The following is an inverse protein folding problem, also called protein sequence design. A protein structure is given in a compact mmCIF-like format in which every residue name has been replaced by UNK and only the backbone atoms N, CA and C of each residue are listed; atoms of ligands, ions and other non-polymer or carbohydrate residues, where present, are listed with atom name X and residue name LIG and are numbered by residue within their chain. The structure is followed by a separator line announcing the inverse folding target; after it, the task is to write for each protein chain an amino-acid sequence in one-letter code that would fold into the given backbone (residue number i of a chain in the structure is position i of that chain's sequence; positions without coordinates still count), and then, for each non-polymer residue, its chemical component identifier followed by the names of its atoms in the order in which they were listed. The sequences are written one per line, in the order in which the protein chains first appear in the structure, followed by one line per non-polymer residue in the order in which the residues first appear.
data_IF_896400895943
#
_entry.id   IF_896400895943
#
_cell.length_a   1.000
_cell.length_b   1.000
_cell.length_c   1.000
_cell.angle_alpha   90.00
_cell.angle_beta   90.00
_cell.angle_gamma   90.00
#
_symmetry.space_group_name_H-M   'P 1'
#
loop_
_entity.id
_entity.type
_entity.pdbx_description
1 polymer ?
#
# COMPACT_ATOMS: atom_id res chain seq x y z
N UNK A 1 6.25 5.02 -4.40
CA UNK A 1 4.94 5.41 -4.42
C UNK A 1 4.62 4.50 -6.04
N UNK A 2 3.69 3.49 -6.05
CA UNK A 2 2.77 2.81 -6.90
C UNK A 2 2.29 3.38 -8.04
N UNK A 3 0.60 3.51 -7.85
CA UNK A 3 -0.49 4.15 -8.96
C UNK A 3 -0.68 5.60 -8.69
N UNK A 4 0.19 6.25 -8.64
CA UNK A 4 0.12 7.47 -8.77
C UNK A 4 -1.08 8.36 -7.73
N UNK A 5 -1.43 8.07 -6.74
CA UNK A 5 -2.81 8.13 -5.86
C UNK A 5 -2.00 8.99 -4.98
N UNK A 6 -2.09 10.38 -5.42
CA UNK A 6 -2.02 11.80 -4.57
C UNK A 6 -3.28 12.36 -4.18
N UNK A 7 -3.48 13.12 -3.44
CA UNK A 7 -4.66 14.04 -3.37
C UNK A 7 -4.14 15.52 -2.97
N UNK A 8 -4.58 16.20 -3.71
CA UNK A 8 -3.97 17.83 -3.78
C UNK A 8 -5.16 18.60 -2.98
N UNK A 9 -4.51 19.42 -1.85
CA UNK A 9 -5.77 21.08 -1.20
C UNK A 9 -4.62 21.83 -1.64
N UNK A 10 -5.57 22.38 -2.84
CA UNK A 10 -5.42 23.59 -3.07
C UNK A 10 -5.17 24.93 -2.16
N UNK A 11 -6.37 25.04 -1.18
CA UNK A 11 -6.17 25.70 -0.56
C UNK A 11 -5.22 26.20 0.38
N UNK A 12 -4.86 25.13 0.59
CA UNK A 12 -3.31 24.88 1.32
C UNK A 12 -2.25 24.68 1.29
N UNK A 13 -1.85 24.10 -0.22
CA UNK A 13 -1.11 23.84 -0.92
C UNK A 13 -0.12 22.50 -0.59
N UNK A 14 -1.32 21.85 0.03
CA UNK A 14 -0.75 20.67 0.76
C UNK A 14 -0.88 19.19 -0.65
N UNK A 15 -0.29 18.67 -0.93
CA UNK A 15 -0.12 17.01 -1.70
C UNK A 15 -0.10 16.29 -0.36
N UNK A 16 -1.04 15.24 0.00
CA UNK A 16 -1.02 14.21 0.46
C UNK A 16 -0.84 13.13 -0.14
N UNK A 17 -0.05 12.50 0.25
CA UNK A 17 0.68 10.90 -0.38
C UNK A 17 0.37 9.55 0.20
N UNK A 18 0.17 8.77 -0.12
CA UNK A 18 0.29 7.73 0.60
C UNK A 18 1.76 6.43 -0.10
N UNK A 19 2.16 6.42 0.59
CA UNK A 19 3.80 5.06 -0.07
C UNK A 19 3.98 4.13 0.78
N UNK A 20 4.30 3.03 -0.18
CA UNK A 20 5.11 2.07 0.14
C UNK A 20 6.29 2.01 0.06
N UNK A 21 7.10 1.48 1.36
CA UNK A 21 8.65 1.35 1.37
C UNK A 21 9.08 -0.08 1.97
N UNK A 22 8.95 -0.73 0.63
CA UNK A 22 8.95 -2.34 0.54
C UNK A 22 10.39 -2.80 -0.50
N UNK A 23 11.64 -3.33 0.39
CA UNK A 23 12.46 -3.61 -0.74
C UNK A 23 12.13 -4.66 -1.32
N UNK A 24 12.60 -5.15 -2.58
CA UNK A 24 12.37 -6.02 -3.65
C UNK A 24 14.14 -6.63 -3.60
N UNK A 25 14.66 -7.89 -4.00
CA UNK A 25 15.08 -8.37 -4.86
C UNK A 25 14.28 -9.09 -6.09
N UNK A 26 15.28 -8.40 -7.11
CA UNK A 26 14.77 -9.19 -8.62
C UNK A 26 16.32 -9.91 -9.16
N UNK A 27 15.55 -10.90 -9.44
CA UNK A 27 16.45 -11.72 -10.05
C UNK A 27 15.80 -12.09 -11.38
N UNK A 28 17.50 -12.47 -12.20
CA UNK A 28 17.28 -12.33 -13.88
C UNK A 28 17.54 -13.80 -13.82
N UNK A 29 16.81 -14.25 -14.75
CA UNK A 29 16.93 -16.01 -14.98
C UNK A 29 17.27 -15.99 -16.56
N UNK A 30 18.01 -16.71 -17.42
CA UNK A 30 17.63 -16.94 -18.89
C UNK A 30 16.84 -17.39 -19.18
N UNK A 31 15.92 -16.71 -20.53
CA UNK A 31 14.70 -16.93 -20.87
C UNK A 31 14.60 -18.65 -21.23
N UNK A 32 15.86 -19.37 -21.24
CA UNK A 32 15.88 -20.68 -22.11
C UNK A 32 15.69 -21.64 -20.71
N UNK A 33 16.30 -21.00 -20.03
CA UNK A 33 16.34 -22.07 -18.60
C UNK A 33 14.89 -21.65 -18.12
N UNK A 34 14.69 -20.70 -17.50
CA UNK A 34 12.97 -20.67 -17.37
C UNK A 34 12.05 -21.11 -17.97
N UNK A 35 11.70 -21.26 -19.30
CA UNK A 35 10.75 -21.91 -19.62
C UNK A 35 11.33 -23.34 -19.62
N UNK A 36 12.31 -24.32 -19.61
CA UNK A 36 12.55 -25.60 -19.13
C UNK A 36 11.84 -25.43 -17.61
N UNK A 37 12.06 -24.95 -16.61
CA UNK A 37 11.83 -24.71 -15.16
C UNK A 37 9.80 -24.29 -15.37
N UNK A 38 9.71 -23.82 -15.87
CA UNK A 38 8.73 -22.92 -16.02
C UNK A 38 7.62 -23.52 -17.35
N UNK A 39 7.14 -24.95 -18.17
CA UNK A 39 6.72 -24.93 -19.24
C UNK A 39 5.67 -24.36 -19.91
N UNK A 40 4.86 -24.43 -17.97
CA UNK A 40 3.18 -24.00 -18.26
C UNK A 40 3.25 -22.50 -17.75
N UNK A 41 4.06 -21.69 -17.74
CA UNK A 41 3.57 -20.41 -17.17
C UNK A 41 3.57 -19.71 -18.79
N UNK A 42 2.52 -19.16 -19.01
CA UNK A 42 1.55 -18.14 -19.67
C UNK A 42 2.34 -17.40 -20.10
N UNK A 43 2.70 -16.39 -18.58
CA UNK A 43 2.97 -14.87 -18.52
C UNK A 43 2.12 -13.67 -17.94
N UNK A 44 2.86 -13.17 -17.10
CA UNK A 44 2.21 -12.20 -16.86
C UNK A 44 2.83 -10.87 -16.18
N UNK A 45 2.03 -9.97 -17.00
CA UNK A 45 2.85 -8.46 -17.55
C UNK A 45 3.27 -7.97 -15.76
N UNK A 46 2.27 -8.33 -15.08
CA UNK A 46 2.39 -7.55 -13.62
C UNK A 46 2.89 -8.98 -12.59
N UNK A 47 3.48 -9.76 -13.00
CA UNK A 47 3.29 -10.97 -12.07
C UNK A 47 4.53 -10.61 -11.22
N UNK A 48 4.57 -11.85 -9.76
CA UNK A 48 6.14 -11.82 -9.24
C UNK A 48 6.73 -12.12 -10.29
N UNK A 49 6.60 -13.18 -11.78
CA UNK A 49 7.26 -13.73 -12.59
C UNK A 49 6.99 -12.80 -13.90
N UNK A 50 8.01 -12.95 -14.59
CA UNK A 50 8.06 -12.03 -15.77
C UNK A 50 8.38 -12.12 -17.00
N UNK A 51 8.11 -12.34 -18.05
CA UNK A 51 8.91 -12.68 -19.60
C UNK A 51 9.55 -10.89 -19.66
N UNK A 52 10.95 -10.42 -19.87
CA UNK A 52 10.95 -9.75 -20.43
C UNK A 52 11.12 -9.39 -21.83
N UNK A 53 10.06 -9.21 -22.60
CA UNK A 53 10.12 -9.20 -23.81
C UNK A 53 11.18 -8.42 -24.75
N UNK A 54 12.09 -8.92 -25.95
CA UNK A 54 13.12 -8.30 -26.25
C UNK A 54 14.30 -8.04 -25.39
N UNK A 55 14.10 -9.04 -24.29
CA UNK A 55 15.54 -10.04 -23.72
C UNK A 55 15.71 -10.50 -23.46
N UNK A 56 17.28 -11.68 -23.26
CA UNK A 56 16.99 -12.94 -23.29
C UNK A 56 16.87 -13.09 -21.74
N UNK A 57 16.04 -12.55 -21.32
CA UNK A 57 15.71 -12.65 -19.62
C UNK A 57 14.36 -13.35 -19.58
N UNK A 58 14.02 -14.06 -18.49
CA UNK A 58 12.66 -13.38 -17.46
C UNK A 58 13.15 -12.92 -16.20
N UNK A 59 12.49 -12.24 -15.47
CA UNK A 59 12.78 -11.78 -14.05
C UNK A 59 11.54 -12.20 -12.90
N UNK A 60 12.20 -12.82 -12.21
CA UNK A 60 11.12 -12.80 -10.88
C UNK A 60 11.38 -11.55 -9.31
N UNK A 61 10.41 -11.65 -8.87
CA UNK A 61 10.46 -10.57 -7.99
C UNK A 61 10.03 -10.99 -6.73
N UNK A 62 10.99 -10.95 -5.59
CA UNK A 62 10.69 -11.79 -4.20
C UNK A 62 10.74 -10.35 -3.31
N UNK A 63 10.06 -10.05 -2.57
CA UNK A 63 10.46 -9.51 -0.85
C UNK A 63 11.39 -9.51 -0.47
N UNK A 64 12.37 -8.22 -0.17
CA UNK A 64 13.26 -8.42 0.39
C UNK A 64 13.21 -8.87 2.33
N UNK A 65 12.72 -10.39 2.81
CA UNK A 65 12.36 -10.42 4.14
C UNK A 65 13.41 -11.58 4.35
N UNK A 66 13.22 -11.23 6.30
CA UNK A 66 13.68 -12.34 7.32
C UNK A 66 13.51 -13.68 7.14
N UNK A 67 14.00 -14.72 7.10
CA UNK A 67 13.84 -15.76 7.64
C UNK A 67 12.78 -16.25 8.21
N UNK A 68 12.00 -15.06 9.12
CA UNK A 68 10.91 -15.06 10.33
C UNK A 68 9.76 -14.52 9.77
N UNK A 69 9.98 -14.28 7.74
CA UNK A 69 8.83 -14.09 7.19
C UNK A 69 8.35 -12.19 7.56
N UNK A 70 9.29 -11.41 8.15
CA UNK A 70 9.33 -9.96 8.02
C UNK A 70 9.93 -9.23 7.48
N UNK A 71 9.40 -7.94 7.10
CA UNK A 71 10.50 -7.26 6.14
C UNK A 71 11.71 -7.09 6.76
N UNK A 72 13.16 -7.01 6.21
CA UNK A 72 14.64 -6.33 6.66
C UNK A 72 14.89 -5.26 6.99
N UNK A 73 13.74 -4.16 6.37
CA UNK A 73 14.02 -2.69 7.03
C UNK A 73 13.13 -2.46 8.02
N UNK A 74 13.49 -1.82 8.67
CA UNK A 74 12.86 -0.68 9.89
C UNK A 74 11.75 -0.13 9.27
N UNK A 75 10.19 -0.57 10.38
CA UNK A 75 9.08 0.46 9.92
C UNK A 75 9.53 1.80 9.73
N UNK A 76 8.37 2.12 9.27
CA UNK A 76 7.48 1.80 9.14
C UNK A 76 7.68 1.32 7.36
N UNK A 77 6.58 0.58 6.63
CA UNK A 77 7.01 -0.24 5.64
C UNK A 77 5.70 0.40 4.40
N UNK A 78 5.18 1.10 5.14
CA UNK A 78 4.08 2.01 4.46
C UNK A 78 3.92 3.74 5.09
N UNK A 79 3.21 4.59 4.43
CA UNK A 79 3.03 5.81 4.95
C UNK A 79 1.95 6.85 4.59
N UNK A 80 1.60 7.25 5.25
CA UNK A 80 0.79 8.71 4.69
C UNK A 80 1.74 9.87 4.92
N UNK A 81 1.39 10.97 4.22
CA UNK A 81 2.50 11.69 4.29
C UNK A 81 1.65 13.04 3.98
N UNK A 82 1.96 14.60 4.20
CA UNK A 82 1.73 15.72 3.36
C UNK A 82 2.99 16.11 3.09
N UNK A 83 2.79 16.97 1.74
CA UNK A 83 4.24 17.56 1.34
C UNK A 83 3.60 19.13 0.99
N UNK A 84 4.30 20.22 1.17
CA UNK A 84 3.66 21.61 0.21
C UNK A 84 4.50 21.53 -0.54
N UNK A 85 3.87 21.82 -1.75
CA UNK A 85 3.93 21.96 -2.99
C UNK A 85 4.70 23.12 -3.64
N UNK A 86 5.30 23.96 -2.72
CA UNK A 86 5.72 25.11 -3.39
C UNK A 86 7.17 24.90 -2.87
N UNK A 87 7.51 24.68 -1.64
CA UNK A 87 9.11 24.08 -1.03
C UNK A 87 9.26 23.07 -1.40
N UNK A 88 8.50 21.85 -1.52
CA UNK A 88 9.34 20.36 -1.58
C UNK A 88 8.84 19.72 -0.48
N UNK A 89 9.09 20.34 1.02
CA UNK A 89 9.13 19.79 2.03
C UNK A 89 7.97 19.08 2.93
N UNK A 90 8.34 17.71 3.44
CA UNK A 90 7.39 17.15 4.41
C UNK A 90 6.92 18.03 5.49
N UNK A 91 5.74 17.93 5.14
CA UNK A 91 4.97 18.90 6.56
C UNK A 91 4.83 18.23 7.47
N UNK A 92 4.44 16.86 7.13
CA UNK A 92 3.83 15.85 8.55
C UNK A 92 4.24 13.96 7.61
N UNK A 93 4.53 12.95 8.45
CA UNK A 93 4.07 11.86 8.13
C UNK A 93 3.48 11.08 9.61
N UNK A 94 2.87 10.00 9.20
CA UNK A 94 2.04 9.03 9.50
C UNK A 94 2.78 7.94 9.32
N UNK A 95 2.56 6.76 9.93
CA UNK A 95 3.41 5.25 9.43
C UNK A 95 1.45 4.52 9.37
N UNK A 96 1.10 4.07 8.15
CA UNK A 96 0.07 3.58 7.32
C UNK A 96 -0.72 2.60 7.99
N UNK A 97 -1.19 3.18 8.97
CA UNK A 97 -2.06 1.83 10.17
C UNK A 97 -1.52 1.27 11.05
N UNK A 98 -1.54 -0.16 11.00
CA UNK A 98 -1.47 -0.89 12.53
C UNK A 98 -0.94 -2.18 12.22
N UNK A 99 -0.19 -3.18 12.56
CA UNK A 99 -0.24 -4.45 12.55
C UNK A 99 -1.12 -5.45 12.59
N UNK A 100 -2.33 -4.77 13.36
CA UNK A 100 -3.42 -5.59 14.31
C UNK A 100 -3.87 -6.81 13.30
N UNK A 101 -4.12 -6.78 11.91
CA UNK A 101 -4.61 -7.70 11.04
C UNK A 101 -3.69 -8.41 10.28
N UNK A 102 -2.49 -7.72 9.97
CA UNK A 102 -0.81 -8.83 9.81
C UNK A 102 -0.58 -10.00 10.08
N UNK A 103 -0.85 -10.93 8.80
CA UNK A 103 -0.51 -12.44 9.40
C UNK A 103 1.11 -12.29 8.85
N UNK A 104 1.98 -12.43 9.85
CA UNK A 104 3.09 -12.82 9.72
C UNK A 104 3.48 -14.54 9.40
N UNK A 105 4.14 -14.68 8.35
CA UNK A 105 3.82 -16.00 7.71
C UNK A 105 5.10 -16.49 8.12
N UNK A 106 4.97 -17.89 9.45
CA UNK A 106 6.69 -18.25 9.61
C UNK A 106 6.03 -18.58 11.37
N UNK A 107 4.91 -17.43 11.72
CA UNK A 107 4.82 -17.64 13.33
C UNK A 107 3.38 -18.06 13.61
N UNK A 108 2.90 -17.65 12.20
CA UNK A 108 1.07 -18.19 12.89
C UNK A 108 0.07 -17.64 13.76
N UNK A 109 1.33 -16.48 14.26
CA UNK A 109 0.72 -15.07 15.16
C UNK A 109 -0.24 -13.96 14.82
N UNK A 110 -1.40 -14.47 14.52
CA UNK A 110 -1.78 -12.71 14.16
C UNK A 110 -1.41 -11.93 15.67
N UNK A 111 -0.66 -10.89 15.08
CA UNK A 111 0.25 -10.09 15.90
C UNK A 111 -0.68 -9.10 16.95
N UNK A 112 0.08 -10.00 17.87
CA UNK A 112 -0.27 -9.29 19.38
C UNK A 112 -0.20 -8.13 19.40
N UNK A 113 0.52 -7.02 18.57
CA UNK A 113 0.87 -5.84 19.00
C UNK A 113 0.20 -4.78 18.24
N UNK A 114 -0.58 -4.02 18.46
CA UNK A 114 -1.11 -3.37 17.71
C UNK A 114 -0.97 -1.78 17.25
N UNK A 115 0.13 -1.55 17.33
CA UNK A 115 1.24 -0.50 17.50
C UNK A 115 1.15 0.67 15.62
N UNK A 116 1.51 1.23 15.26
CA UNK A 116 1.55 1.65 14.21
C UNK A 116 3.07 1.52 13.71
N UNK A 117 3.06 0.22 12.80
CA UNK A 117 3.55 -0.46 11.98
C UNK A 117 4.18 0.28 10.67
N UNK A 118 2.77 0.64 9.95
CA UNK A 118 3.05 1.51 9.02
C UNK A 118 3.46 0.48 7.61
N UNK A 119 2.03 -0.25 7.64
CA UNK A 119 1.89 -1.45 6.63
C UNK A 119 1.76 -0.60 5.17
N UNK A 120 2.35 -1.74 4.22
CA UNK A 120 2.08 -1.16 2.65
C UNK A 120 1.18 -0.41 2.45
N UNK A 121 1.02 0.76 1.99
CA UNK A 121 -0.29 1.53 1.38
C UNK A 121 -1.07 1.48 0.52
N UNK A 122 -1.48 0.75 0.01
CA UNK A 122 -2.45 0.03 -1.31
C UNK A 122 -3.29 0.96 -1.77
N UNK A 123 -3.96 2.21 -1.52
CA UNK A 123 -4.38 3.04 -2.13
C UNK A 123 -3.97 4.55 -1.77
N UNK A 124 -5.01 5.27 -2.81
CA UNK A 124 -4.71 6.51 -2.63
C UNK A 124 -5.49 7.66 -1.66
N UNK A 125 -5.35 9.13 -1.14
CA UNK A 125 -5.87 9.75 -0.14
C UNK A 125 -7.18 10.82 -1.34
N UNK A 126 -7.93 10.91 -0.82
CA UNK A 126 -8.67 11.74 -1.30
C UNK A 126 -8.59 13.17 -0.10
N UNK A 127 -8.36 14.39 -0.42
CA UNK A 127 -8.54 15.68 0.24
C UNK A 127 -9.75 16.40 -0.10
N UNK A 128 -10.70 17.23 1.07
CA UNK A 128 -11.62 17.97 0.97
C UNK A 128 -11.34 19.12 1.37
N UNK A 129 -12.26 20.80 1.11
CA UNK A 129 -11.93 21.44 1.09
C UNK A 129 -12.30 21.62 2.90
N UNK A 130 -12.88 21.09 3.58
CA UNK A 130 -13.00 21.33 5.38
C UNK A 130 -11.26 20.57 5.88
N UNK A 131 -10.82 20.65 4.84
CA UNK A 131 -9.22 20.52 5.84
C UNK A 131 -9.07 19.02 5.92
N UNK A 132 -10.02 18.07 5.52
CA UNK A 132 -10.06 16.54 5.75
C UNK A 132 -9.45 15.69 5.15
N UNK A 133 -8.65 14.89 5.22
CA UNK A 133 -7.79 13.86 4.07
C UNK A 133 -8.64 12.34 4.57
N UNK A 134 -8.82 11.91 3.67
CA UNK A 134 -9.67 10.30 3.85
C UNK A 134 -8.65 9.19 2.91
N UNK A 135 -8.10 8.22 3.38
CA UNK A 135 -7.09 6.99 3.25
C UNK A 135 -7.94 5.81 3.70
N UNK A 136 -7.46 4.69 3.01
CA UNK A 136 -7.73 3.59 3.47
C UNK A 136 -6.58 2.34 2.86
N UNK A 137 -6.84 1.66 2.46
CA UNK A 137 -5.09 1.09 1.74
C UNK A 137 -4.93 -0.22 3.08
N UNK A 138 -4.62 0.36 4.03
CA UNK A 138 -3.58 -0.42 4.96
C UNK A 138 -4.64 -1.51 5.54
N UNK A 139 -3.31 -2.77 5.79
CA UNK A 139 -4.13 -3.97 6.52
C UNK A 139 -4.47 -4.59 7.26
N UNK A 140 -4.61 -3.34 8.18
CA UNK A 140 -5.67 -3.03 9.53
C UNK A 140 -7.23 -3.09 9.15
N UNK A 141 -7.69 -2.76 7.89
CA UNK A 141 -9.10 -2.82 7.49
C UNK A 141 -9.49 -1.42 7.99
N UNK A 142 -8.31 -0.13 7.96
CA UNK A 142 -9.90 0.97 8.78
C UNK A 142 -9.31 1.94 7.33
N UNK A 143 -10.64 2.65 6.96
CA UNK A 143 -11.06 4.12 6.60
C UNK A 143 -10.41 5.04 7.56
N UNK A 144 -9.54 5.94 7.30
CA UNK A 144 -9.08 6.70 8.28
C UNK A 144 -9.68 8.27 7.42
N UNK A 145 -9.57 8.79 8.74
CA UNK A 145 -9.93 10.58 8.62
C UNK A 145 -8.84 11.32 9.17
N UNK A 146 -7.94 12.29 8.40
CA UNK A 146 -7.27 12.57 8.92
C UNK A 146 -7.27 14.10 9.10
N UNK A 147 -6.90 15.02 10.11
CA UNK A 147 -6.46 16.64 9.79
C UNK A 147 -5.58 16.78 8.62
N UNK A 148 -5.77 17.59 7.34
CA UNK A 148 -4.73 17.55 6.21
C UNK A 148 -3.51 18.65 6.63
N UNK A 149 -3.46 19.20 7.64
CA UNK A 149 -2.38 20.39 8.02
C UNK A 149 -1.82 19.88 9.22
N UNK A 150 -2.07 18.70 10.10
CA UNK A 150 -1.73 18.00 11.13
C UNK A 150 -1.01 16.78 10.83
N UNK A 151 -1.99 16.06 10.29
CA UNK A 151 -1.93 14.43 9.95
C UNK A 151 -2.62 14.08 10.91
N UNK A 152 -3.40 14.70 12.26
CA UNK A 152 -4.19 13.81 13.48
C UNK A 152 -5.11 12.66 12.67
N UNK A 153 -5.26 11.82 13.27
CA UNK A 153 -6.33 10.69 13.03
C UNK A 153 -7.33 11.13 13.96
N UNK A 154 -8.33 12.32 13.06
CA UNK A 154 -9.94 12.51 13.70
C UNK A 154 -10.86 11.27 13.77
N UNK A 155 -10.68 10.62 13.05
CA UNK A 155 -11.72 9.64 12.52
C UNK A 155 -11.12 8.30 12.17
N UNK A 156 -11.92 7.05 12.55
CA UNK A 156 -11.80 6.24 11.90
C UNK A 156 -12.84 5.04 12.21
N UNK A 157 -13.04 4.16 10.76
CA UNK A 157 -14.17 3.15 10.77
C UNK A 157 -13.63 1.92 9.86
N UNK A 158 -14.13 0.79 11.20
CA UNK A 158 -13.43 -0.27 10.30
C UNK A 158 -14.28 -1.24 9.21
N UNK A 159 -13.67 -1.33 7.85
CA UNK A 159 -14.23 -2.02 7.01
C UNK A 159 -14.00 -3.76 7.44
N UNK A 160 -15.22 -4.33 6.55
CA UNK A 160 -15.03 -5.34 6.41
C UNK A 160 -14.19 -6.27 5.67
N UNK A 161 -13.01 -5.43 4.97
CA UNK A 161 -12.28 -6.32 4.14
C UNK A 161 -10.88 -5.38 3.92
N UNK A 162 -9.95 -5.67 3.82
CA UNK A 162 -8.89 -4.54 3.02
C UNK A 162 -9.67 -4.41 1.66
N UNK A 163 -9.01 -2.95 1.57
CA UNK A 163 -9.10 -2.13 0.42
C UNK A 163 -7.91 -1.61 -0.34
N UNK A 164 -7.90 -1.42 -1.05
CA UNK A 164 -6.89 -1.17 -1.88
C UNK A 164 -7.41 0.21 -3.40
N UNK A 165 -8.76 0.66 -2.79
CA UNK A 165 -9.10 1.84 -3.53
C UNK A 165 -8.81 3.44 -3.16
N UNK A 166 -8.66 4.26 -3.45
CA UNK A 166 -9.07 5.40 -3.47
C UNK A 166 -9.76 5.83 -2.97
N UNK A 167 -10.90 6.23 -2.05
CA UNK A 167 -11.83 7.08 -1.53
C UNK A 167 -12.46 7.84 -2.40
N UNK A 168 -13.64 8.22 -2.71
CA UNK A 168 -14.29 9.38 -3.55
C UNK A 168 -15.20 9.46 -2.67
N UNK A 169 -15.99 10.77 -2.68
CA UNK A 169 -16.97 11.67 -2.46
C UNK A 169 -17.52 12.42 -3.27
N UNK A 170 -19.08 12.58 -2.70
CA UNK A 170 -19.55 12.90 -3.45
C UNK A 170 -21.39 13.41 -2.53
N UNK A 171 -21.80 14.28 -3.41
CA UNK A 171 -23.39 14.67 -2.55
C UNK A 171 -24.67 14.25 -3.32
N UNK A 172 -24.80 13.17 -2.04
CA UNK A 172 -26.24 12.73 -2.56
C UNK A 172 -27.62 13.19 -3.09
N UNK A 173 -29.03 12.33 -3.58
CA UNK A 173 -30.11 13.42 -3.62
C UNK A 173 -30.44 13.68 -2.22
N UNK A 174 -30.67 13.25 -1.82
CA UNK A 174 -31.11 13.74 -0.01
C UNK A 174 -30.12 15.00 0.47
N UNK A 175 -29.13 15.60 -0.32
CA UNK A 175 -28.31 16.77 0.26
C UNK A 175 -26.88 16.31 1.16
N UNK A 176 -26.64 15.04 1.23
CA UNK A 176 -25.58 14.44 2.17
C UNK A 176 -24.47 14.46 1.41
N UNK A 177 -23.43 14.71 2.38
CA UNK A 177 -22.00 13.92 1.74
C UNK A 177 -21.68 12.63 1.58
N UNK A 178 -21.35 11.91 1.18
CA UNK A 178 -20.88 10.67 0.94
C UNK A 178 -19.46 10.42 0.85
N UNK A 179 -19.02 9.52 1.74
CA UNK A 179 -17.60 9.05 1.50
C UNK A 179 -17.48 7.40 1.12
N UNK A 180 -17.52 7.34 0.09
CA UNK A 180 -17.28 5.63 -1.18
C UNK A 180 -16.46 4.73 -1.20
N UNK A 181 -15.70 3.76 -0.92
CA UNK A 181 -14.71 3.70 -1.74
C UNK A 181 -15.45 1.37 -1.66
N UNK A 182 -14.32 1.07 -2.01
CA UNK A 182 -14.40 -0.80 -2.03
C UNK A 182 -13.61 -1.31 -1.36
N UNK A 183 -14.38 -2.24 -0.94
CA UNK A 183 -13.64 -3.23 0.18
C UNK A 183 -13.58 -4.81 -0.35
N UNK A 184 -13.10 -5.42 -0.75
CA UNK A 184 -13.13 -6.53 -1.40
C UNK A 184 -12.13 -7.45 -1.70
N UNK A 185 -10.87 -6.92 -1.10
CA UNK A 185 -9.23 -7.67 -1.48
C UNK A 185 -8.62 -8.12 0.05
N UNK A 186 -8.18 -9.04 0.44
CA UNK A 186 -7.71 -9.46 1.42
C UNK A 186 -5.93 -8.97 1.04
N UNK A 187 -5.63 -7.96 1.53
CA UNK A 187 -4.52 -7.54 1.64
C UNK A 187 -3.37 -8.70 2.21
N UNK A 188 -3.11 -9.77 1.60
CA UNK A 188 -1.88 -10.61 2.04
C UNK A 188 -0.94 -10.49 1.88
N UNK A 189 0.50 -9.94 2.29
CA UNK A 189 1.89 -10.29 1.86
C UNK A 189 2.28 -11.25 1.72
N UNK A 190 2.02 -12.00 0.26
CA UNK A 190 2.78 -13.04 -0.47
C UNK A 190 4.22 -13.31 0.40
N UNK A 191 4.68 -13.93 0.86
CA UNK A 191 5.90 -14.41 1.61
C UNK A 191 6.49 -15.88 0.38
N UNK A 192 5.67 -16.69 -0.58
CA UNK A 192 5.57 -17.94 -0.70
C UNK A 192 6.32 -17.46 -2.24
N UNK A 193 7.37 -17.26 -2.85
CA UNK A 193 8.56 -17.14 -3.41
C UNK A 193 9.17 -17.99 -3.23
N UNK A 194 8.86 -19.47 -2.81
CA UNK A 194 9.79 -20.45 -2.70
C UNK A 194 10.25 -20.99 -3.73
N UNK A 195 11.17 -20.93 -4.54
CA UNK A 195 12.41 -21.55 -5.09
C UNK A 195 12.96 -22.67 -4.56
N UNK A 196 12.34 -23.99 -4.58
CA UNK A 196 12.69 -25.17 -3.95
C UNK A 196 12.82 -25.69 -5.69
#
# INVERSE_FOLDING_TARGET
MNWGRVSYDQGRNLMVVADMRMPVITQLTEREQFRKEHPDFLGDAHGVISAQFGLPYAHSIVNFMSPAGVPCLEPPWGTVSAVDLASGELVWQQPAGTGKDANIEGLGLQNPLPFYLGMPALGGAITTKSGLSFHSGTQDYYLRAYDTETGEVLWKGRLPSGSQSTPMTYVGKDGRQYIVLTAGVRATIRTTGRIT
#
